data_IF_860968756955
#
_entry.id   IF_860968756955
#
_cell.length_a   1.000
_cell.length_b   1.000
_cell.length_c   1.000
_cell.angle_alpha   90.00
_cell.angle_beta   90.00
_cell.angle_gamma   90.00
#
_symmetry.space_group_name_H-M   'P 1'
#
loop_
_entity.id
_entity.type
_entity.pdbx_description
1 polymer ?
#
# COMPACT_ATOMS: atom_id res chain seq x y z
N UNK A 1 -27.47 43.64 11.72
CA UNK A 1 -26.57 42.29 11.58
C UNK A 1 -27.08 41.03 11.43
N UNK A 2 -27.05 40.55 10.54
CA UNK A 2 -27.46 39.19 10.72
C UNK A 2 -26.79 38.75 9.17
N UNK A 3 -25.97 37.70 8.98
CA UNK A 3 -25.66 37.27 7.83
C UNK A 3 -26.11 35.88 7.59
N UNK A 4 -26.81 35.28 6.59
CA UNK A 4 -26.69 34.11 6.22
C UNK A 4 -26.25 33.42 5.32
N UNK A 5 -25.65 32.12 4.89
CA UNK A 5 -25.08 31.36 3.69
C UNK A 5 -25.97 30.84 2.88
N UNK A 6 -26.02 30.83 1.98
CA UNK A 6 -26.92 30.24 0.91
C UNK A 6 -26.13 29.62 -0.23
N UNK A 7 -25.81 28.31 -0.42
CA UNK A 7 -25.10 27.68 -1.52
C UNK A 7 -25.98 27.84 -2.47
N UNK A 8 -25.60 27.59 -3.59
CA UNK A 8 -26.33 27.74 -5.40
C UNK A 8 -24.36 27.25 -6.14
N UNK A 9 -24.79 26.03 -6.30
CA UNK A 9 -23.83 26.11 -7.39
C UNK A 9 -23.63 25.93 -8.58
N UNK A 10 -22.84 25.97 -9.68
CA UNK A 10 -23.12 26.02 -11.18
C UNK A 10 -21.91 25.19 -11.58
N UNK A 11 -22.60 24.25 -12.30
CA UNK A 11 -21.96 23.53 -13.46
C UNK A 11 -21.09 24.35 -14.55
N UNK A 12 -19.63 24.11 -14.43
CA UNK A 12 -18.84 24.44 -15.79
C UNK A 12 -18.65 23.40 -16.77
N UNK A 13 -19.48 23.17 -17.39
CA UNK A 13 -19.31 22.74 -18.98
C UNK A 13 -17.83 23.19 -19.80
N UNK A 14 -17.46 23.22 -19.77
CA UNK A 14 -16.43 23.54 -20.70
C UNK A 14 -15.98 23.26 -22.06
N UNK A 15 -16.55 23.92 -23.50
CA UNK A 15 -17.00 24.11 -24.66
C UNK A 15 -15.36 23.71 -25.42
N UNK A 16 -15.51 22.30 -26.12
CA UNK A 16 -14.60 22.56 -26.93
C UNK A 16 -14.33 22.89 -28.23
N UNK A 17 -13.91 24.11 -28.55
CA UNK A 17 -13.56 24.79 -29.71
C UNK A 17 -12.59 26.48 -29.57
N UNK A 18 -11.51 25.55 -28.82
CA UNK A 18 -10.49 27.07 -29.57
C UNK A 18 -9.10 26.66 -29.85
N UNK A 19 -8.75 26.53 -30.92
CA UNK A 19 -7.78 26.09 -31.63
C UNK A 19 -7.50 27.11 -32.48
N UNK A 20 -6.03 27.94 -32.09
CA UNK A 20 -5.45 28.80 -32.79
C UNK A 20 -3.97 28.28 -32.75
N UNK A 21 -3.99 27.96 -34.24
CA UNK A 21 -2.71 27.78 -34.58
C UNK A 21 -1.65 28.88 -34.09
N UNK A 22 -0.65 28.97 -33.76
CA UNK A 22 0.72 29.22 -33.88
C UNK A 22 1.75 28.18 -34.25
N UNK A 23 2.53 28.85 -35.07
CA UNK A 23 3.20 27.93 -35.97
C UNK A 23 4.77 28.81 -35.69
N UNK A 24 5.49 28.28 -35.11
CA UNK A 24 6.78 28.59 -34.46
C UNK A 24 7.83 26.91 -34.41
N UNK A 25 8.52 26.65 -35.15
CA UNK A 25 9.61 26.03 -34.28
C UNK A 25 10.52 26.62 -34.04
N UNK A 26 10.79 26.23 -32.64
CA UNK A 26 12.24 26.51 -31.88
C UNK A 26 12.41 24.82 -31.75
N UNK A 27 13.63 24.38 -31.91
CA UNK A 27 14.46 23.17 -31.71
C UNK A 27 15.68 23.76 -30.64
N UNK A 28 14.47 23.71 -29.47
CA UNK A 28 14.80 23.87 -28.03
C UNK A 28 14.83 23.01 -27.36
N UNK A 29 16.02 21.80 -26.91
CA UNK A 29 16.42 21.03 -26.03
C UNK A 29 16.06 21.07 -24.70
N UNK A 30 14.84 20.20 -24.04
CA UNK A 30 14.10 20.38 -22.80
C UNK A 30 15.08 20.20 -22.08
N UNK A 31 15.78 20.70 -21.56
CA UNK A 31 16.30 19.90 -20.11
C UNK A 31 15.02 19.75 -18.92
N UNK A 32 14.63 18.21 -18.70
CA UNK A 32 13.98 17.98 -17.86
C UNK A 32 14.76 18.04 -16.28
N UNK A 33 13.68 19.17 -15.75
CA UNK A 33 14.39 19.69 -14.83
C UNK A 33 14.08 18.90 -13.49
N UNK A 34 14.43 17.47 -13.72
CA UNK A 34 13.68 16.39 -13.04
C UNK A 34 14.90 16.14 -12.04
N UNK A 35 14.30 16.21 -10.64
CA UNK A 35 15.50 15.92 -9.87
C UNK A 35 15.54 14.27 -9.91
N UNK A 36 17.32 14.15 -9.11
CA UNK A 36 17.62 12.47 -9.42
C UNK A 36 16.65 11.88 -8.21
N UNK A 37 16.20 10.69 -8.63
CA UNK A 37 15.56 9.64 -8.24
C UNK A 37 16.41 9.44 -6.92
N UNK A 38 15.39 9.26 -5.41
CA UNK A 38 15.98 9.13 -4.18
C UNK A 38 16.40 7.66 -4.09
N UNK A 39 17.52 7.69 -3.71
CA UNK A 39 18.20 6.52 -3.52
C UNK A 39 17.31 5.55 -2.14
N UNK A 40 17.43 4.30 -2.70
CA UNK A 40 16.98 3.10 -1.52
C UNK A 40 17.63 3.31 -0.47
N UNK A 41 16.78 3.16 1.02
CA UNK A 41 17.48 2.92 2.12
C UNK A 41 16.63 2.41 2.76
N UNK A 42 16.70 1.57 4.30
CA UNK A 42 16.07 1.31 5.24
C UNK A 42 15.80 2.11 6.00
N UNK A 43 14.73 1.98 7.32
CA UNK A 43 14.33 2.63 8.00
C UNK A 43 14.65 1.87 9.59
N UNK A 44 14.90 1.94 10.49
CA UNK A 44 14.89 1.26 11.52
C UNK A 44 13.34 1.69 12.46
N UNK A 45 13.08 0.37 13.23
CA UNK A 45 11.80 0.48 13.38
C UNK A 45 11.48 1.38 14.86
N UNK A 46 12.33 1.17 15.49
CA UNK A 46 12.37 2.16 17.30
C UNK A 46 11.87 3.41 16.77
N UNK A 47 13.07 3.64 16.13
CA UNK A 47 13.13 5.38 15.13
C UNK A 47 11.47 5.28 14.77
N UNK A 48 11.22 4.96 13.98
CA UNK A 48 9.92 5.17 13.37
C UNK A 48 8.60 5.15 14.07
N UNK A 49 8.56 3.92 15.04
CA UNK A 49 7.71 4.08 16.39
C UNK A 49 7.90 4.96 17.09
N UNK A 50 8.97 5.81 17.17
CA UNK A 50 8.98 6.86 18.31
C UNK A 50 8.43 8.36 17.46
N UNK A 51 8.03 8.32 16.62
CA UNK A 51 7.74 9.41 15.64
C UNK A 51 6.06 9.13 15.51
N UNK A 52 5.16 7.95 16.08
CA UNK A 52 4.03 8.00 16.26
C UNK A 52 3.06 8.90 16.80
N UNK A 53 1.81 9.68 16.60
CA UNK A 53 1.22 10.49 17.68
C UNK A 53 0.62 9.52 18.79
N UNK A 54 0.26 10.24 19.86
CA UNK A 54 -0.39 9.78 20.49
C UNK A 54 -1.79 9.20 20.80
N UNK A 55 -2.57 9.33 19.70
CA UNK A 55 -3.62 9.44 19.01
C UNK A 55 -3.38 9.15 17.42
N UNK A 56 -3.95 7.89 17.02
CA UNK A 56 -3.99 8.00 15.17
C UNK A 56 -5.85 7.31 14.99
N UNK A 57 -6.46 8.61 14.73
CA UNK A 57 -7.81 8.09 13.91
C UNK A 57 -7.77 7.39 12.51
N UNK A 58 -8.36 6.39 12.44
CA UNK A 58 -8.46 5.53 11.43
C UNK A 58 -10.17 5.00 10.95
N UNK A 59 -9.78 4.48 10.19
CA UNK A 59 -11.23 3.88 9.36
C UNK A 59 -10.95 2.43 9.12
N UNK A 60 -12.02 1.36 8.84
CA UNK A 60 -12.31 -0.13 8.59
C UNK A 60 -12.63 0.03 7.63
N UNK A 61 -11.50 -0.18 6.54
CA UNK A 61 -11.40 -1.16 5.34
C UNK A 61 -12.44 -2.63 5.63
N UNK A 62 -13.98 -3.04 5.00
CA UNK A 62 -14.32 -4.21 4.92
C UNK A 62 -14.48 -4.38 3.50
N UNK A 63 -13.78 -5.78 3.18
CA UNK A 63 -14.11 -6.38 2.36
C UNK A 63 -14.29 -7.64 1.98
N UNK A 64 -15.37 -8.41 1.65
CA UNK A 64 -15.74 -9.44 1.03
C UNK A 64 -15.44 -9.75 -0.28
N UNK A 65 -14.81 -11.12 -0.64
CA UNK A 65 -14.49 -11.94 -1.92
C UNK A 65 -15.33 -12.16 -2.37
N UNK A 66 -15.33 -13.02 -3.42
CA UNK A 66 -16.55 -13.78 -4.52
C UNK A 66 -17.02 -15.14 -3.85
N UNK A 67 -15.72 -15.62 -3.04
CA UNK A 67 -16.55 -16.56 -2.25
C UNK A 67 -16.90 -16.69 -0.98
N UNK A 68 -17.05 -15.06 -0.49
CA UNK A 68 -18.13 -14.86 1.08
C UNK A 68 -16.92 -14.89 2.15
N UNK A 69 -15.71 -14.74 1.83
CA UNK A 69 -14.51 -14.65 3.08
C UNK A 69 -14.51 -12.85 3.33
N UNK A 70 -14.01 -12.67 4.53
CA UNK A 70 -14.70 -10.84 4.60
C UNK A 70 -13.30 -10.92 5.44
N UNK A 71 -12.30 -9.45 5.36
CA UNK A 71 -11.58 -9.13 5.55
C UNK A 71 -11.66 -7.88 6.43
N UNK A 72 -11.15 -7.37 7.56
CA UNK A 72 -11.52 -5.96 7.93
C UNK A 72 -10.22 -5.49 8.44
N UNK A 73 -9.45 -4.56 8.00
CA UNK A 73 -8.39 -4.05 7.29
C UNK A 73 -8.14 -2.61 8.05
N UNK A 74 -8.04 -2.06 9.32
CA UNK A 74 -7.74 -0.95 9.81
C UNK A 74 -6.93 -0.29 9.05
N UNK A 75 -6.75 1.53 8.79
CA UNK A 75 -6.03 2.15 7.91
C UNK A 75 -6.65 3.38 8.22
N UNK A 76 -5.68 4.13 9.03
CA UNK A 76 -5.62 5.50 9.17
C UNK A 76 -5.82 6.11 8.43
N UNK A 77 -6.36 7.64 8.94
CA UNK A 77 -7.21 8.33 8.13
C UNK A 77 -6.12 9.29 7.56
N UNK A 78 -6.57 9.79 6.67
CA UNK A 78 -5.64 11.25 5.84
C UNK A 78 -5.50 12.18 6.28
N UNK A 79 -6.64 12.65 7.11
CA UNK A 79 -6.33 13.91 7.57
C UNK A 79 -6.01 13.55 9.15
N UNK A 80 -5.55 12.64 9.31
CA UNK A 80 -4.58 12.52 10.88
C UNK A 80 -3.16 12.41 10.38
N UNK A 81 -3.21 11.90 9.24
CA UNK A 81 -1.95 12.02 8.63
C UNK A 81 -1.15 13.57 8.54
N UNK A 82 -2.10 13.88 7.87
CA UNK A 82 -1.86 15.77 6.97
C UNK A 82 -1.97 16.53 8.55
N UNK A 83 -2.62 15.78 9.99
CA UNK A 83 -2.29 16.52 11.15
C UNK A 83 -0.65 16.15 11.68
N UNK A 84 -0.45 15.38 11.88
CA UNK A 84 0.73 14.78 11.96
C UNK A 84 2.40 15.54 11.02
N UNK A 85 1.74 15.64 10.20
CA UNK A 85 2.90 16.29 8.70
C UNK A 85 3.17 17.69 9.37
N UNK A 86 1.88 18.64 9.29
CA UNK A 86 1.73 19.84 9.73
C UNK A 86 2.41 20.17 11.26
N UNK A 87 2.46 19.23 12.10
CA UNK A 87 2.61 19.55 13.22
C UNK A 87 4.09 19.64 13.37
N UNK A 88 4.82 18.51 12.54
CA UNK A 88 6.23 17.84 12.60
C UNK A 88 6.66 19.24 11.53
N UNK A 89 6.05 20.58 10.99
CA UNK A 89 6.46 21.04 9.80
C UNK A 89 7.17 22.26 10.60
N UNK A 90 8.75 22.52 10.37
CA UNK A 90 9.39 23.37 10.76
C UNK A 90 9.96 24.84 9.69
N UNK A 91 9.17 24.70 9.20
CA UNK A 91 9.37 25.69 7.93
C UNK A 91 10.85 25.79 7.20
N UNK A 92 11.24 24.08 7.75
CA UNK A 92 12.44 24.79 6.63
C UNK A 92 12.35 22.98 5.07
N UNK A 93 11.22 22.25 5.42
CA UNK A 93 10.90 21.34 4.17
C UNK A 93 10.07 22.06 3.11
N UNK A 94 10.42 22.34 1.94
CA UNK A 94 10.05 23.21 0.88
C UNK A 94 8.43 23.15 0.30
N UNK A 95 8.13 21.32 0.80
CA UNK A 95 6.64 21.06 0.67
C UNK A 95 6.33 19.95 1.45
N UNK A 96 6.40 19.90 3.17
CA UNK A 96 5.87 18.89 3.51
C UNK A 96 4.42 18.47 3.62
N UNK A 97 3.56 18.71 2.67
CA UNK A 97 2.24 17.91 2.05
C UNK A 97 2.17 17.57 1.06
N UNK A 98 3.79 17.61 -0.13
CA UNK A 98 3.55 17.31 -1.20
C UNK A 98 3.12 15.84 -1.16
N UNK A 99 2.05 15.66 -2.39
CA UNK A 99 1.57 14.02 -2.86
C UNK A 99 0.41 13.74 -1.49
N UNK A 100 -0.19 15.26 -0.79
CA UNK A 100 -1.28 15.19 -0.40
C UNK A 100 -2.52 16.01 -1.10
N UNK A 101 -2.10 16.28 -2.00
CA UNK A 101 -3.47 17.51 -3.16
C UNK A 101 -4.30 16.72 -4.03
N UNK A 102 -5.20 17.26 -4.25
CA UNK A 102 -6.47 16.58 -4.68
C UNK A 102 -6.15 15.96 -6.46
N UNK A 103 -4.64 16.44 -6.65
CA UNK A 103 -4.53 15.49 -8.16
C UNK A 103 -3.56 14.54 -8.24
N UNK A 104 -4.33 13.78 -9.43
CA UNK A 104 -4.17 11.87 -8.86
C UNK A 104 -2.56 11.49 -9.33
N UNK A 105 -2.01 12.42 -10.12
CA UNK A 105 -1.01 12.00 -10.81
C UNK A 105 -0.12 13.12 -11.73
N UNK A 106 0.94 13.82 -10.98
CA UNK A 106 1.68 14.82 -11.27
C UNK A 106 2.70 14.06 -12.33
N UNK A 107 2.99 14.27 -13.42
CA UNK A 107 4.33 13.66 -14.22
C UNK A 107 5.59 13.86 -13.31
N UNK A 108 6.25 13.32 -12.75
CA UNK A 108 7.60 12.80 -12.23
C UNK A 108 7.25 13.29 -11.02
N UNK A 109 6.39 13.50 -10.05
CA UNK A 109 6.41 13.66 -8.65
C UNK A 109 5.29 12.41 -8.38
N UNK A 110 5.94 11.64 -7.48
CA UNK A 110 5.08 10.95 -6.78
C UNK A 110 4.02 10.74 -5.46
N UNK A 111 3.05 10.93 -5.93
CA UNK A 111 2.30 11.33 -5.12
C UNK A 111 0.67 10.54 -4.57
N UNK A 112 1.25 9.46 -5.06
CA UNK A 112 0.45 8.43 -4.49
C UNK A 112 0.33 7.37 -3.04
N UNK A 113 1.14 7.19 -2.71
CA UNK A 113 1.51 6.58 -1.05
C UNK A 113 0.25 6.82 -0.03
N UNK A 114 0.02 7.97 -0.06
CA UNK A 114 -1.14 8.10 1.30
C UNK A 114 -2.34 7.89 0.66
N UNK A 115 -2.99 7.57 -0.66
CA UNK A 115 -3.90 7.15 -0.85
C UNK A 115 -4.39 5.83 -1.12
N UNK A 116 -5.38 4.97 -0.69
CA UNK A 116 -5.51 3.72 -1.49
C UNK A 116 -6.41 3.75 -2.33
N UNK A 117 -5.93 3.20 -3.59
CA UNK A 117 -5.49 2.84 -4.50
C UNK A 117 -6.68 1.27 -5.15
N UNK A 118 -7.68 1.36 -5.69
CA UNK A 118 -8.69 0.75 -6.06
C UNK A 118 -8.17 -0.89 -6.56
N UNK A 119 -6.91 -0.46 -7.02
CA UNK A 119 -6.29 -2.36 -7.31
C UNK A 119 -5.56 -3.02 -5.70
N UNK A 120 -5.82 -2.28 -5.23
CA UNK A 120 -5.02 -2.64 -3.50
C UNK A 120 -6.49 -3.16 -2.94
N UNK A 121 -7.59 -2.46 -3.04
CA UNK A 121 -8.49 -3.42 -2.65
C UNK A 121 -9.18 -4.65 -3.82
N UNK A 122 -8.64 -4.77 -4.69
CA UNK A 122 -8.90 -5.94 -5.39
C UNK A 122 -7.81 -7.42 -5.29
N UNK A 123 -6.67 -6.68 -4.91
CA UNK A 123 -5.56 -7.44 -4.48
C UNK A 123 -5.83 -8.25 -3.14
N UNK A 124 -6.61 -7.59 -2.28
CA UNK A 124 -7.05 -8.12 -0.82
C UNK A 124 -7.99 -8.92 -1.52
N UNK A 125 -9.10 -8.93 -2.13
CA UNK A 125 -10.36 -9.51 -2.17
C UNK A 125 -9.89 -10.78 -2.91
N UNK A 126 -8.99 -10.92 -3.86
CA UNK A 126 -8.13 -12.32 -4.74
C UNK A 126 -7.53 -12.95 -3.84
N UNK A 127 -7.04 -12.16 -2.40
CA UNK A 127 -5.53 -12.96 -1.62
C UNK A 127 -6.67 -13.87 -1.17
N UNK A 128 -7.81 -13.24 -0.21
CA UNK A 128 -9.16 -13.86 0.09
C UNK A 128 -9.41 -15.23 -0.01
N UNK A 129 -9.45 -15.01 -1.45
CA UNK A 129 -10.10 -16.18 -2.24
C UNK A 129 -8.87 -17.32 -2.64
N UNK A 130 -7.75 -16.88 -2.86
CA UNK A 130 -6.45 -17.21 -3.35
C UNK A 130 -5.12 -17.44 -2.72
N UNK A 131 -5.32 -16.60 -1.65
CA UNK A 131 -3.97 -16.75 -0.98
C UNK A 131 -2.50 -16.39 -1.97
N UNK A 132 -1.14 -16.54 -1.25
CA UNK A 132 -0.41 -16.70 -2.38
C UNK A 132 0.13 -17.94 -3.68
N UNK A 133 -1.21 -18.60 -3.98
CA UNK A 133 -1.39 -20.00 -4.35
C UNK A 133 -2.77 -20.71 -4.91
N UNK A 134 -3.26 -20.91 -3.38
CA UNK A 134 -4.28 -21.81 -3.78
C UNK A 134 -5.80 -20.57 -2.37
N UNK A 135 -5.28 -20.81 -1.52
CA UNK A 135 -6.01 -20.29 -0.62
C UNK A 135 -4.92 -19.33 0.72
N UNK A 136 -5.71 -18.89 1.69
CA UNK A 136 -4.49 -18.04 2.45
C UNK A 136 -3.50 -18.88 3.57
N UNK A 137 -4.37 -20.39 3.33
CA UNK A 137 -3.50 -21.26 4.18
C UNK A 137 -2.14 -21.55 3.70
N UNK A 138 -2.01 -21.47 2.55
CA UNK A 138 -0.19 -21.44 1.94
C UNK A 138 0.30 -20.55 2.20
N UNK A 139 -0.79 -19.58 3.20
CA UNK A 139 1.47 -18.42 3.70
C UNK A 139 2.24 -19.58 4.12
N UNK A 140 1.73 -20.24 5.37
CA UNK A 140 2.59 -21.18 5.30
C UNK A 140 4.22 -21.62 5.09
N UNK A 141 3.88 -21.66 3.45
CA UNK A 141 4.71 -22.01 2.83
C UNK A 141 5.57 -20.71 2.34
N UNK A 142 5.30 -19.82 2.67
CA UNK A 142 5.73 -17.98 2.27
C UNK A 142 6.82 -18.14 3.27
N UNK A 143 8.48 -17.77 3.06
CA UNK A 143 8.85 -17.06 4.09
C UNK A 143 8.99 -15.60 4.18
N UNK A 144 8.95 -15.11 3.22
CA UNK A 144 8.83 -14.05 2.77
C UNK A 144 7.92 -13.10 2.13
N UNK A 145 7.23 -11.83 2.72
CA UNK A 145 6.03 -11.27 1.61
C UNK A 145 6.93 -9.83 1.48
N UNK A 146 6.59 -9.17 0.26
CA UNK A 146 7.30 -8.21 -0.48
C UNK A 146 6.56 -7.26 -0.89
N UNK A 147 6.15 -6.20 -0.25
CA UNK A 147 5.08 -5.30 -1.06
C UNK A 147 6.20 -3.89 -1.58
N UNK A 148 5.91 -4.08 -2.73
CA UNK A 148 6.36 -2.97 -3.94
C UNK A 148 5.43 -1.99 -4.19
N UNK A 149 5.98 -0.84 -3.69
CA UNK A 149 4.75 0.54 -3.91
C UNK A 149 3.40 0.33 -2.75
N UNK A 150 4.34 0.48 -1.56
CA UNK A 150 3.23 -0.39 -0.58
C UNK A 150 1.77 0.39 0.00
N UNK A 151 1.87 1.95 0.36
CA UNK A 151 1.77 2.88 0.81
C UNK A 151 0.64 2.53 1.91
N UNK A 152 -0.70 2.29 1.69
CA UNK A 152 -1.81 2.15 3.33
C UNK A 152 -1.69 0.09 3.41
N UNK A 153 -0.29 -0.41 2.48
CA UNK A 153 0.27 -1.97 2.37
C UNK A 153 -1.66 -2.77 2.72
N UNK A 154 -2.57 -2.41 2.34
CA UNK A 154 -3.98 -3.04 3.09
C UNK A 154 -3.86 -5.12 2.38
N UNK A 155 -3.01 -5.28 1.21
CA UNK A 155 -2.59 -6.48 0.83
C UNK A 155 -1.67 -7.04 1.95
N UNK A 156 -0.64 -6.56 2.38
CA UNK A 156 0.06 -7.24 3.28
C UNK A 156 -0.57 -7.24 4.62
N UNK A 157 -1.10 -5.89 5.62
CA UNK A 157 -1.88 -6.17 6.37
C UNK A 157 -2.61 -7.48 6.29
N UNK A 158 -3.55 -7.62 5.50
CA UNK A 158 -4.06 -9.06 5.44
C UNK A 158 -3.24 -10.22 5.77
N UNK A 159 -2.16 -10.82 5.24
CA UNK A 159 -1.06 -11.08 5.34
C UNK A 159 -0.66 -11.57 6.73
N UNK A 160 -0.51 -10.25 6.81
CA UNK A 160 0.35 -9.76 8.13
C UNK A 160 -1.05 -10.02 9.75
N UNK A 161 -2.13 -10.23 9.21
CA UNK A 161 -3.29 -10.20 10.58
C UNK A 161 -3.33 -12.07 10.54
N UNK A 162 -3.49 -12.26 9.08
CA UNK A 162 -3.14 -13.86 9.22
C UNK A 162 -2.04 -14.40 9.67
N UNK A 163 -1.08 -14.12 9.81
CA UNK A 163 0.09 -14.71 10.27
C UNK A 163 0.19 -14.58 12.05
N UNK A 164 -0.11 -13.60 12.15
CA UNK A 164 0.08 -13.47 13.91
C UNK A 164 -1.00 -14.43 14.26
N UNK A 165 -2.47 -14.89 13.77
CA UNK A 165 -3.59 -15.45 14.21
C UNK A 165 -2.71 -17.01 13.88
N UNK A 166 -2.41 -17.70 12.77
CA UNK A 166 -1.97 -18.87 12.86
C UNK A 166 -0.15 -18.64 13.30
N UNK A 167 0.52 -17.82 14.20
CA UNK A 167 1.63 -17.95 14.51
C UNK A 167 2.67 -18.38 13.68
N UNK A 168 2.57 -17.68 12.66
CA UNK A 168 3.59 -17.49 11.28
C UNK A 168 4.63 -16.48 11.31
N UNK A 169 6.41 -16.94 11.63
CA UNK A 169 7.23 -16.54 11.60
C UNK A 169 7.38 -15.72 9.99
N UNK A 170 7.16 -15.06 9.55
CA UNK A 170 7.38 -14.46 8.37
C UNK A 170 8.16 -13.15 8.17
N UNK A 171 9.35 -12.70 7.04
CA UNK A 171 9.94 -11.94 6.67
C UNK A 171 8.51 -10.56 5.73
N UNK A 172 8.00 -9.65 6.64
CA UNK A 172 7.61 -8.67 5.66
C UNK A 172 8.38 -7.52 5.49
N UNK A 173 8.52 -7.28 4.10
CA UNK A 173 9.18 -5.76 3.68
C UNK A 173 8.10 -5.11 2.51
N UNK A 174 8.33 -3.80 3.17
CA UNK A 174 7.09 -2.85 2.67
C UNK A 174 8.16 -2.01 1.83
N UNK A 175 7.99 -1.64 0.82
CA UNK A 175 8.81 -0.70 0.12
C UNK A 175 7.37 0.61 -0.68
N UNK A 176 8.33 1.82 -0.84
CA UNK A 176 7.56 2.87 -0.86
C UNK A 176 8.66 4.12 -1.24
N UNK A 177 8.07 4.90 -2.25
CA UNK A 177 8.88 5.59 -2.82
C UNK A 177 9.33 7.10 -1.74
N UNK A 178 8.85 7.30 -0.36
CA UNK A 178 8.59 8.18 0.13
C UNK A 178 8.56 7.73 1.47
N UNK A 179 9.89 8.17 2.56
CA UNK A 179 9.67 7.60 3.31
C UNK A 179 8.89 8.02 4.68
N UNK A 180 7.95 9.16 4.41
CA UNK A 180 7.07 9.31 5.20
C UNK A 180 5.47 9.10 4.88
N UNK A 181 5.51 8.41 3.68
CA UNK A 181 4.66 7.29 3.67
C UNK A 181 4.30 6.45 4.43
N UNK A 182 5.63 5.80 4.55
CA UNK A 182 6.32 4.38 5.43
C UNK A 182 5.90 4.70 6.95
N UNK A 183 5.97 6.13 7.60
CA UNK A 183 6.45 5.85 8.78
C UNK A 183 4.98 6.70 9.26
N UNK A 184 4.34 7.12 8.16
CA UNK A 184 2.98 8.08 8.72
C UNK A 184 2.00 7.20 8.03
N UNK A 185 1.93 6.39 6.82
CA UNK A 185 0.65 5.39 7.02
C UNK A 185 1.44 3.77 6.96
N UNK A 186 1.96 3.42 6.60
CA UNK A 186 2.17 2.02 6.20
C UNK A 186 2.56 1.47 7.88
N UNK A 187 3.59 1.92 8.69
CA UNK A 187 3.75 1.34 9.88
C UNK A 187 2.45 1.79 11.11
N UNK A 188 1.90 2.87 11.04
CA UNK A 188 0.54 2.69 11.79
C UNK A 188 -0.57 1.78 11.27
N UNK A 189 -0.44 1.60 10.03
CA UNK A 189 -1.57 0.50 9.70
C UNK A 189 -1.44 -0.74 10.37
N UNK A 190 0.05 -1.30 10.15
CA UNK A 190 0.63 -2.52 10.93
C UNK A 190 0.06 -2.55 12.28
N UNK A 191 0.43 -1.26 13.21
CA UNK A 191 -0.22 -1.47 14.61
C UNK A 191 -1.17 -1.50 14.67
N UNK A 192 -2.37 -0.92 13.66
CA UNK A 192 -3.78 -0.87 14.13
C UNK A 192 -4.00 -2.81 13.77
N UNK A 193 -3.69 -2.86 12.63
CA UNK A 193 -3.39 -4.24 12.21
C UNK A 193 -3.09 -5.15 13.13
N UNK A 194 -2.05 -5.22 13.82
CA UNK A 194 -1.71 -6.14 14.90
C UNK A 194 -3.27 -5.85 16.33
N UNK A 195 -3.18 -5.02 16.64
CA UNK A 195 -4.29 -4.50 17.52
C UNK A 195 -5.62 -5.21 17.54
N UNK A 196 -6.02 -4.85 15.94
CA UNK A 196 -7.54 -6.11 15.79
C UNK A 196 -7.50 -7.43 15.92
N UNK A 197 -5.65 -7.80 16.03
CA UNK A 197 -5.75 -9.47 16.40
C UNK A 197 -5.49 -9.73 17.98
N UNK A 198 -5.84 -9.08 18.80
CA UNK A 198 -5.70 -8.84 20.18
C UNK A 198 -6.89 -9.70 20.77
N UNK A 199 -6.69 -11.13 21.37
CA UNK A 199 -7.68 -11.34 22.33
C UNK A 199 -8.20 -10.64 23.33
N UNK A 200 -9.79 -10.91 23.84
CA UNK A 200 -9.99 -9.65 24.86
C UNK A 200 -9.63 -9.59 26.01
N UNK A 201 -9.04 -10.41 26.68
CA UNK A 201 -7.83 -11.03 27.23
C UNK A 201 -6.92 -9.78 27.28
N UNK A 202 -5.91 -9.99 26.17
CA UNK A 202 -4.60 -9.22 26.10
C UNK A 202 -5.02 -7.43 25.64
N UNK A 203 -6.29 -7.41 25.30
CA UNK A 203 -6.65 -6.09 24.95
C UNK A 203 -6.95 -5.54 26.22
N UNK A 204 -7.50 -6.04 27.20
CA UNK A 204 -7.72 -5.99 28.48
C UNK A 204 -6.75 -5.39 29.36
N UNK A 205 -5.94 -5.96 29.53
CA UNK A 205 -4.47 -5.28 29.55
C UNK A 205 -3.59 -4.37 28.73
N UNK A 206 -4.14 -3.60 28.20
CA UNK A 206 -3.48 -2.68 27.11
C UNK A 206 -4.30 -1.76 26.85
N UNK A 207 -5.46 -1.60 26.95
CA UNK A 207 -6.43 -0.29 26.73
C UNK A 207 -7.26 0.02 28.53
N UNK A 208 -7.12 0.98 28.18
CA UNK A 208 -8.49 1.17 29.66
C UNK A 208 -9.74 0.99 29.66
N UNK A 209 -10.58 0.85 30.93
CA UNK A 209 -11.37 0.71 30.56
C UNK A 209 -13.17 1.33 29.77
N UNK A 210 -12.30 2.93 30.19
CA UNK A 210 -12.93 4.32 29.82
C UNK A 210 -12.54 4.96 28.29
N UNK A 211 -11.87 3.81 27.79
CA UNK A 211 -11.78 4.01 26.27
C UNK A 211 -10.55 2.54 25.62
N UNK A 212 -11.97 1.56 25.56
CA UNK A 212 -11.57 -0.10 24.85
C UNK A 212 -10.71 0.19 23.57
N UNK A 213 -10.49 -0.78 23.06
CA UNK A 213 -9.16 -1.22 22.01
C UNK A 213 -11.18 -1.39 21.33
N UNK A 214 -10.91 -0.14 20.51
CA UNK A 214 -12.00 0.21 19.19
C UNK A 214 -12.22 -0.87 18.14
N UNK A 215 -10.91 -1.84 18.02
CA UNK A 215 -11.07 -2.70 16.56
C UNK A 215 -10.93 -4.32 17.60
N UNK A 216 -11.90 -4.45 18.52
CA UNK A 216 -11.86 -5.88 19.32
C UNK A 216 -14.00 -6.00 18.60
N UNK A 217 -14.12 -6.95 18.18
CA UNK A 217 -15.31 -7.29 17.03
C UNK A 217 -16.03 -8.43 17.91
N UNK A 218 -16.99 -8.13 18.68
CA UNK A 218 -17.78 -9.36 19.19
C UNK A 218 -18.39 -10.35 18.24
N UNK A 219 -17.88 -11.84 18.36
CA UNK A 219 -17.82 -12.86 18.13
C UNK A 219 -19.93 -13.08 17.55
N UNK A 220 -20.62 -12.44 18.40
CA UNK A 220 -22.33 -12.20 18.50
C UNK A 220 -22.42 -11.73 17.13
N UNK A 221 -21.77 -10.54 16.57
CA UNK A 221 -22.29 -9.66 15.56
C UNK A 221 -22.33 -10.49 14.10
N UNK A 222 -22.66 -11.24 14.48
CA UNK A 222 -22.83 -13.00 12.87
C UNK A 222 -23.86 -12.36 11.94
N UNK A 223 -24.20 -11.28 12.14
CA UNK A 223 -25.18 -10.60 10.97
C UNK A 223 -24.32 -9.90 9.99
N UNK A 224 -23.91 -10.24 8.86
CA UNK A 224 -23.53 -9.24 7.92
C UNK A 224 -24.93 -8.43 7.56
N UNK A 225 -25.03 -7.62 8.32
CA UNK A 225 -26.98 -6.85 7.78
C UNK A 225 -26.62 -5.54 7.19
N UNK A 226 -25.14 -4.92 6.91
CA UNK A 226 -24.70 -4.05 6.38
C UNK A 226 -23.82 -4.69 5.38
N UNK A 227 -24.44 -5.09 4.14
CA UNK A 227 -23.91 -4.70 2.94
C UNK A 227 -23.93 -3.36 2.49
N UNK A 228 -23.33 -2.24 3.20
CA UNK A 228 -24.07 -1.00 2.89
C UNK A 228 -22.84 -0.09 3.39
N UNK A 229 -21.70 0.05 2.80
CA UNK A 229 -20.33 0.83 2.59
C UNK A 229 -19.97 2.26 3.84
N UNK A 230 -20.82 2.10 4.85
CA UNK A 230 -20.32 2.78 5.87
C UNK A 230 -18.91 2.25 6.43
N UNK A 231 -17.99 3.41 6.31
CA UNK A 231 -16.51 2.93 6.96
C UNK A 231 -16.59 3.31 8.63
N UNK A 232 -16.09 2.31 8.93
CA UNK A 232 -16.37 2.82 10.75
C UNK A 232 -15.22 3.45 11.61
N UNK A 233 -15.25 4.95 11.60
CA UNK A 233 -14.02 5.53 12.13
C UNK A 233 -14.24 5.50 13.44
N UNK A 234 -12.91 5.13 14.15
CA UNK A 234 -12.54 5.10 15.23
C UNK A 234 -11.00 5.73 15.60
N UNK A 235 -11.04 6.05 17.08
CA UNK A 235 -9.60 6.63 17.47
C UNK A 235 -8.64 5.43 18.12
N UNK A 236 -7.50 5.32 18.03
CA UNK A 236 -6.83 4.41 18.86
C UNK A 236 -5.25 4.94 19.75
N UNK A 237 -5.45 5.09 21.04
CA UNK A 237 -4.50 5.80 21.42
C UNK A 237 -2.96 4.97 21.64
N UNK A 238 -2.05 5.28 21.02
CA UNK A 238 -0.67 4.72 21.25
C UNK A 238 0.44 5.35 22.24
N UNK A 239 0.03 4.35 23.26
CA UNK A 239 0.70 4.12 24.63
C UNK A 239 2.22 3.44 24.65
N UNK A 240 2.97 3.66 25.41
CA UNK A 240 4.29 3.30 25.32
C UNK A 240 4.15 1.75 25.47
N UNK A 241 2.83 1.21 26.14
CA UNK A 241 2.67 -0.20 26.62
C UNK A 241 2.26 -0.80 25.50
N UNK A 242 1.60 -0.84 24.75
CA UNK A 242 1.21 -0.76 23.72
C UNK A 242 2.30 -1.10 22.53
N UNK A 243 3.27 -0.05 22.07
CA UNK A 243 4.36 -0.06 21.23
C UNK A 243 5.08 -0.93 21.78
N UNK A 244 5.19 -1.82 23.05
CA UNK A 244 5.95 -2.69 23.45
C UNK A 244 5.93 -3.59 23.18
N UNK A 245 3.98 -4.02 23.50
CA UNK A 245 3.62 -5.51 23.01
C UNK A 245 3.56 -5.32 21.51
N UNK A 246 2.98 -4.56 20.78
CA UNK A 246 3.41 -5.17 19.92
C UNK A 246 4.38 -5.75 19.10
N UNK A 247 5.77 -4.65 19.44
CA UNK A 247 7.10 -5.27 19.17
C UNK A 247 7.89 -6.71 19.78
N UNK A 248 6.98 -6.86 21.46
CA UNK A 248 7.32 -8.08 21.77
C UNK A 248 5.93 -9.18 21.12
N UNK A 249 5.33 -8.95 20.72
CA UNK A 249 4.39 -9.87 19.78
C UNK A 249 5.01 -9.99 18.28
N UNK A 250 5.85 -9.68 17.52
CA UNK A 250 6.95 -9.51 16.46
C UNK A 250 7.84 -10.62 16.58
N UNK A 251 8.67 -10.43 17.92
CA UNK A 251 9.54 -11.26 18.69
C UNK A 251 8.98 -12.72 18.77
N UNK A 252 8.02 -12.40 19.94
CA UNK A 252 7.52 -14.09 19.56
C UNK A 252 7.39 -14.75 18.49
N UNK A 253 6.16 -14.09 17.73
CA UNK A 253 6.15 -15.22 16.61
C UNK A 253 7.10 -15.48 15.69
N UNK A 254 8.20 -13.98 15.84
CA UNK A 254 9.55 -14.39 14.28
C UNK A 254 8.81 -13.23 13.20
N UNK A 255 8.65 -12.74 13.46
CA UNK A 255 7.84 -11.62 12.32
C UNK A 255 8.85 -10.85 12.34
N UNK A 256 9.30 -10.82 11.09
CA UNK A 256 10.51 -9.54 10.83
C UNK A 256 10.15 -8.54 9.58
N UNK A 257 10.22 -7.28 10.16
CA UNK A 257 9.46 -5.95 9.29
C UNK A 257 10.58 -5.13 8.57
N UNK A 258 10.80 -5.07 7.49
CA UNK A 258 11.60 -3.88 6.87
C UNK A 258 11.08 -2.96 6.23
N UNK A 259 11.28 -1.93 6.36
CA UNK A 259 10.82 -0.87 5.35
C UNK A 259 12.40 -0.08 4.61
N UNK A 260 11.51 0.05 3.29
CA UNK A 260 12.84 0.31 2.79
C UNK A 260 12.24 2.10 1.80
N UNK A 261 12.27 2.73 1.72
CA UNK A 261 11.73 4.29 0.77
C UNK A 261 13.22 4.45 0.19
N UNK A 262 12.34 5.02 -1.39
CA UNK A 262 13.34 5.20 -2.54
C UNK A 262 12.77 4.90 -3.57
N UNK A 263 14.15 5.06 -4.57
CA UNK A 263 13.66 4.14 -6.04
C UNK A 263 13.87 3.03 -5.78
N UNK A 264 13.37 2.25 -6.56
CA UNK A 264 13.41 0.60 -7.14
C UNK A 264 14.96 -0.10 -7.90
N UNK A 265 15.11 1.68 -8.67
CA UNK A 265 16.31 1.46 -9.22
C UNK A 265 17.51 2.60 -9.05
N UNK A 266 19.08 2.22 -9.45
CA UNK A 266 19.00 0.90 -9.90
C UNK A 266 19.11 -0.62 -8.73
N UNK A 267 19.08 -1.76 -8.90
CA UNK A 267 18.41 -2.74 -8.53
C UNK A 267 19.60 -3.29 -7.49
N UNK A 268 20.81 -2.51 -7.84
CA UNK A 268 22.62 -2.97 -7.29
C UNK A 268 22.61 -2.17 -6.21
N UNK A 269 21.85 -1.49 -5.73
CA UNK A 269 21.69 -0.31 -4.98
C UNK A 269 20.75 -1.06 -4.08
N UNK A 270 19.04 -1.71 -4.35
CA UNK A 270 17.88 -2.05 -3.88
C UNK A 270 17.96 -3.51 -3.25
N UNK A 271 18.69 -3.93 -3.93
CA UNK A 271 18.83 -5.55 -3.45
C UNK A 271 19.95 -5.97 -2.47
N UNK A 272 20.78 -5.43 -1.66
CA UNK A 272 21.71 -5.61 -0.47
C UNK A 272 20.67 -5.14 0.44
N UNK A 273 19.46 -4.12 0.18
CA UNK A 273 18.69 -4.11 1.62
C UNK A 273 17.23 -4.67 1.77
N UNK A 274 17.37 -5.94 1.04
CA UNK A 274 16.49 -6.71 0.98
C UNK A 274 16.30 -7.77 1.42
N UNK A 275 15.98 -8.29 2.52
CA UNK A 275 16.74 -9.73 2.96
C UNK A 275 16.43 -10.86 1.85
N UNK A 276 17.19 -11.75 1.77
CA UNK A 276 16.58 -12.77 1.24
C UNK A 276 17.91 -14.21 0.98
N UNK A 277 17.13 -15.17 0.94
CA UNK A 277 18.28 -16.66 0.99
C UNK A 277 17.70 -17.45 -0.13
N UNK A 278 18.66 -18.36 -0.98
CA UNK A 278 18.70 -19.30 -1.95
C UNK A 278 17.14 -20.00 -1.30
N UNK A 279 17.17 -20.49 -0.11
CA UNK A 279 15.90 -21.63 0.20
C UNK A 279 14.98 -20.80 0.79
N UNK A 280 14.72 -19.59 0.44
CA UNK A 280 13.53 -18.82 0.81
C UNK A 280 12.33 -18.61 -0.22
N UNK A 281 11.01 -18.74 0.09
CA UNK A 281 10.13 -18.64 -1.06
C UNK A 281 9.56 -17.00 -0.71
N UNK A 282 9.76 -16.23 -1.59
CA UNK A 282 8.81 -14.94 -1.71
C UNK A 282 7.97 -15.05 -2.24
N UNK A 283 6.90 -14.21 -1.80
CA UNK A 283 6.08 -13.72 -2.36
C UNK A 283 5.51 -11.96 -2.46
N UNK A 284 5.66 -11.86 -3.82
CA UNK A 284 6.15 -9.91 -4.08
C UNK A 284 4.50 -9.71 -4.33
N UNK A 285 4.32 -8.22 -3.90
CA UNK A 285 2.82 -7.88 -3.83
C UNK A 285 3.14 -6.73 -4.85
N UNK A 286 2.69 -6.38 -5.90
CA UNK A 286 2.36 -4.88 -6.28
C UNK A 286 0.90 -4.51 -6.94
N UNK A 287 0.36 -3.13 -6.30
CA UNK A 287 -0.99 -2.71 -6.70
C UNK A 287 -0.65 -1.02 -7.49
N UNK A 288 -0.93 -1.28 -8.49
CA UNK A 288 -0.91 0.27 -9.55
C UNK A 288 0.93 0.89 -9.51
N UNK A 289 1.52 -0.29 -9.61
CA UNK A 289 3.46 0.15 -9.59
C UNK A 289 3.55 0.28 -11.22
N UNK A 290 2.76 -0.01 -12.58
CA UNK A 290 3.54 0.22 -14.01
C UNK A 290 2.64 1.31 -14.51
N UNK A 291 2.35 1.83 -14.04
CA UNK A 291 1.65 3.29 -14.56
C UNK A 291 2.25 4.24 -15.21
N UNK A 292 3.27 4.20 -15.59
CA UNK A 292 3.82 4.54 -16.30
C UNK A 292 5.33 4.28 -17.18
N UNK A 293 5.73 4.08 -18.17
CA UNK A 293 7.11 3.32 -18.64
C UNK A 293 8.25 3.32 -18.16
N UNK A 294 8.92 4.42 -16.98
CA UNK A 294 9.33 4.14 -16.26
C UNK A 294 9.22 3.46 -15.13
N UNK A 295 8.47 3.85 -14.23
CA UNK A 295 7.89 3.09 -13.35
C UNK A 295 7.86 1.30 -13.34
N UNK A 296 7.25 0.96 -15.03
CA UNK A 296 7.08 -0.29 -15.38
C UNK A 296 8.70 -1.41 -15.41
N UNK A 297 9.26 -0.32 -16.09
CA UNK A 297 11.05 -0.88 -16.57
C UNK A 297 11.72 -1.14 -15.06
N UNK A 298 11.56 -0.13 -14.06
CA UNK A 298 12.11 -0.47 -12.57
C UNK A 298 11.87 -0.83 -11.97
N UNK A 299 10.22 -1.02 -12.05
CA UNK A 299 9.40 -2.77 -10.98
C UNK A 299 9.77 -3.90 -11.64
N UNK A 300 9.77 -3.95 -13.26
CA UNK A 300 10.15 -5.26 -13.57
C UNK A 300 11.68 -5.65 -13.16
N UNK A 301 12.53 -4.86 -13.79
CA UNK A 301 14.10 -5.05 -13.03
C UNK A 301 13.97 -5.37 -11.86
N UNK A 302 13.30 -5.04 -10.37
CA UNK A 302 13.49 -5.28 -9.20
C UNK A 302 12.77 -6.73 -8.84
N UNK A 303 11.60 -6.95 -9.46
CA UNK A 303 10.69 -8.40 -9.14
C UNK A 303 11.97 -8.98 -10.20
N UNK A 304 12.27 -9.14 -10.90
CA UNK A 304 13.25 -10.27 -11.80
C UNK A 304 14.28 -10.82 -10.78
N UNK A 305 15.05 -9.20 -10.71
CA UNK A 305 16.14 -9.83 -9.64
C UNK A 305 16.05 -10.04 -8.30
N UNK A 306 14.99 -9.88 -7.93
CA UNK A 306 14.81 -10.61 -6.40
C UNK A 306 14.35 -12.12 -6.29
N UNK A 307 13.32 -12.25 -7.27
CA UNK A 307 12.98 -13.41 -7.86
C UNK A 307 14.16 -14.73 -7.94
N UNK A 308 15.01 -14.05 -8.31
CA UNK A 308 16.38 -14.87 -8.77
C UNK A 308 17.14 -15.19 -7.96
N UNK A 309 16.91 -14.16 -6.65
CA UNK A 309 18.19 -14.55 -5.33
C UNK A 309 17.14 -15.69 -4.29
N UNK A 310 16.18 -16.30 -4.73
CA UNK A 310 15.74 -17.07 -3.47
C UNK A 310 15.03 -18.60 -4.61
N UNK A 311 14.10 -19.52 -3.88
CA UNK A 311 13.97 -20.89 -4.03
C UNK A 311 12.90 -20.44 -5.05
N UNK A 312 11.93 -20.12 -4.20
CA UNK A 312 10.40 -19.85 -5.28
C UNK A 312 10.06 -18.21 -5.17
N UNK A 313 10.05 -17.61 -6.15
CA UNK A 313 9.71 -16.33 -6.08
C UNK A 313 8.76 -16.43 -7.04
N UNK A 314 7.47 -15.57 -6.82
CA UNK A 314 5.92 -15.09 -7.59
C UNK A 314 5.60 -13.80 -7.29
N UNK A 315 5.77 -13.23 -8.56
CA UNK A 315 4.84 -12.17 -7.87
C UNK A 315 3.76 -11.84 -8.57
N UNK A 316 2.37 -11.01 -7.70
CA UNK A 316 1.19 -10.79 -8.10
C UNK A 316 0.93 -9.24 -8.35
N UNK A 317 0.66 -8.51 -8.90
CA UNK A 317 0.21 -7.47 -9.86
C UNK A 317 -1.26 -6.90 -9.97
N UNK A 318 -1.54 -6.26 -8.92
CA UNK A 318 -3.24 -5.84 -9.35
C UNK A 318 -2.49 -4.07 -10.21
N UNK A 319 -3.62 -3.95 -11.07
CA UNK A 319 -3.29 -2.74 -12.20
C UNK A 319 -3.90 -2.51 -12.73
N UNK A 320 -4.46 -1.63 -13.15
CA UNK A 320 -5.23 -1.01 -14.44
C UNK A 320 -4.52 -1.23 -15.88
N UNK A 321 -5.75 -1.41 -16.55
CA UNK A 321 -5.07 -2.15 -18.34
C UNK A 321 -4.52 -0.67 -18.68
N UNK A 322 -4.52 0.19 -18.85
CA UNK A 322 -4.05 1.21 -18.94
C UNK A 322 -4.46 2.67 -18.50
N UNK A 323 -2.88 3.04 -18.09
CA UNK A 323 -3.14 4.67 -17.34
C UNK A 323 -3.26 5.61 -18.80
N UNK A 324 -4.14 6.40 -19.03
CA UNK A 324 -3.72 7.53 -19.83
C UNK A 324 -3.10 8.80 -19.32
N UNK A 325 -2.35 9.25 -20.88
CA UNK A 325 -1.59 10.34 -19.80
C UNK A 325 -0.21 10.37 -19.61
N UNK A 326 0.14 8.78 -18.68
CA UNK A 326 1.10 8.21 -18.48
C UNK A 326 2.02 7.54 -19.03
N UNK A 327 1.17 6.76 -20.15
CA UNK A 327 1.36 5.30 -20.56
C UNK A 327 1.75 4.54 -19.98
N UNK A 328 1.67 4.14 -18.94
CA UNK A 328 1.72 2.34 -18.52
C UNK A 328 0.23 1.52 -19.09
N UNK A 329 0.95 0.42 -18.93
CA UNK A 329 0.00 -0.45 -19.46
C UNK A 329 0.12 -1.95 -19.25
N UNK A 330 -0.73 -2.83 -18.69
CA UNK A 330 -0.49 -4.47 -19.07
C UNK A 330 0.11 -4.97 -19.76
N UNK A 331 -0.03 -5.03 -21.00
CA UNK A 331 1.10 -5.15 -22.15
C UNK A 331 1.86 -5.03 -22.13
N UNK A 332 2.34 -3.69 -21.92
CA UNK A 332 3.69 -3.21 -21.82
C UNK A 332 4.91 -3.42 -20.65
N UNK A 333 3.80 -4.03 -19.71
CA UNK A 333 4.52 -4.75 -18.45
C UNK A 333 5.06 -6.00 -18.94
N UNK A 334 3.67 -6.61 -19.31
CA UNK A 334 3.92 -8.43 -20.06
C UNK A 334 5.35 -8.30 -20.66
N UNK A 335 5.27 -7.33 -21.63
CA UNK A 335 6.50 -7.12 -22.64
C UNK A 335 7.99 -6.82 -22.01
N UNK A 336 8.09 -6.09 -20.42
CA UNK A 336 9.27 -6.47 -20.17
C UNK A 336 9.22 -7.11 -19.19
N UNK A 337 8.56 -8.01 -18.72
CA UNK A 337 9.00 -9.39 -18.14
C UNK A 337 9.29 -10.07 -19.18
N UNK A 338 8.80 -10.50 -20.22
CA UNK A 338 9.08 -11.78 -21.36
C UNK A 338 10.58 -10.97 -21.53
N UNK A 339 10.78 -9.64 -21.65
CA UNK A 339 12.47 -9.39 -22.27
C UNK A 339 13.37 -9.92 -21.31
N UNK A 340 12.95 -9.99 -19.76
CA UNK A 340 13.40 -10.47 -18.70
C UNK A 340 13.45 -11.84 -18.29
N UNK A 341 12.81 -12.84 -19.15
CA UNK A 341 12.59 -14.46 -19.00
C UNK A 341 11.56 -14.48 -18.27
N UNK A 342 10.62 -13.85 -17.74
CA UNK A 342 9.41 -14.05 -17.03
C UNK A 342 8.62 -14.22 -17.93
N UNK A 343 7.08 -14.75 -17.35
CA UNK A 343 6.21 -15.53 -17.95
C UNK A 343 5.07 -14.26 -17.11
N UNK A 344 4.49 -13.27 -17.71
CA UNK A 344 3.48 -12.43 -16.86
C UNK A 344 2.11 -12.91 -17.32
N UNK A 345 1.20 -13.84 -16.69
CA UNK A 345 0.13 -14.05 -16.81
C UNK A 345 -1.09 -13.39 -16.27
N UNK A 346 -2.35 -13.32 -16.86
CA UNK A 346 -3.35 -12.63 -16.20
C UNK A 346 -3.77 -13.20 -16.09
N UNK A 347 -4.74 -13.26 -14.51
CA UNK A 347 -5.41 -14.04 -13.91
C UNK A 347 -6.78 -13.44 -13.80
N UNK A 348 -7.95 -14.25 -14.13
CA UNK A 348 -8.83 -14.66 -14.15
C UNK A 348 -9.87 -14.33 -12.43
N UNK A 349 -10.31 -13.36 -12.52
CA UNK A 349 -11.10 -13.37 -11.14
C UNK A 349 -12.43 -12.10 -11.30
N UNK A 350 -13.34 -12.57 -10.82
CA UNK A 350 -14.31 -11.81 -10.84
C UNK A 350 -14.46 -10.98 -9.75
N UNK A 351 -13.61 -10.57 -8.46
CA UNK A 351 -13.92 -9.75 -7.52
C UNK A 351 -13.26 -8.84 -7.80
N UNK A 352 -12.94 -8.32 -8.98
CA UNK A 352 -12.42 -6.93 -9.62
C UNK A 352 -13.56 -5.91 -9.97
N UNK A 353 -13.46 -4.85 -9.61
CA UNK A 353 -14.83 -4.08 -9.39
C UNK A 353 -14.62 -3.51 -11.42
N UNK A 354 -16.20 -3.00 -11.23
CA UNK A 354 -16.19 -2.84 -12.40
C UNK A 354 -16.74 -1.56 -13.30
N UNK A 355 -16.15 -0.60 -12.00
CA UNK A 355 -16.17 1.18 -12.63
C UNK A 355 -14.79 1.66 -13.43
N UNK A 356 -14.88 2.21 -14.08
CA UNK A 356 -14.25 3.36 -14.63
C UNK A 356 -12.91 2.48 -15.57
N UNK A 357 -11.47 2.66 -15.72
CA UNK A 357 -10.98 1.84 -16.56
C UNK A 357 -10.88 0.58 -15.68
N UNK A 358 -10.94 -0.66 -17.06
CA UNK A 358 -10.70 -2.11 -16.78
C UNK A 358 -9.36 -2.54 -15.67
N UNK A 359 -9.87 -2.89 -14.78
CA UNK A 359 -8.80 -3.43 -13.82
C UNK A 359 -8.37 -5.40 -14.31
N UNK A 360 -6.44 -5.41 -13.86
CA UNK A 360 -6.32 -6.64 -13.89
C UNK A 360 -5.80 -6.85 -13.10
N UNK A 361 -5.51 -8.56 -12.77
CA UNK A 361 -4.60 -8.68 -11.53
C UNK A 361 -3.65 -10.01 -12.85
N UNK A 362 -2.16 -9.86 -12.74
CA UNK A 362 -1.27 -10.37 -13.21
C UNK A 362 -0.39 -11.06 -12.58
N UNK A 363 -0.22 -12.66 -12.81
CA UNK A 363 1.10 -13.51 -11.68
C UNK A 363 2.07 -13.43 -13.09
N UNK A 364 3.24 -13.00 -12.31
CA UNK A 364 4.82 -13.26 -12.41
C UNK A 364 5.39 -14.37 -11.98
N UNK A 365 6.13 -14.85 -12.76
CA UNK A 365 6.94 -16.07 -12.69
C UNK A 365 8.22 -16.42 -13.35
N UNK A 366 9.45 -16.73 -12.85
CA UNK A 366 10.60 -17.06 -13.67
C UNK A 366 10.50 -18.49 -14.34
N UNK A 367 10.50 -18.57 -15.73
CA UNK A 367 10.63 -19.79 -16.46
C UNK A 367 11.10 -21.25 -16.10
#
# INVERSE_FOLDING_TARGET
>A
MAFSFGFSGDDIEEDLNDVQEQSGQQTGAVKSNVPPPIAARTHDLDKMLSTLPDKISFSTVSLTSPKGSTAHLPRRELFDVRLQLMAEDDGTTASPLSGLESSDLQQNVYEGGYKTWECSLDLVRFLLDRGPRKDLDDLVRVGHVIEMGCGSALPSLLLFQYAIREGLGIYFTLTDYNADVLRCVTLPNLVLAWAATLSREESAKLFAEDTPNPLLRDEVSSEDQHAGGEEEYADLYTTPALLESFKACLQSIGITLTFLSGSWAPTSALLPLIPSSPDLNTFILGSETIYSPASLTAFADAIVALMGRVKMGKTLVAAKRVYFGVGGSVDGFREECSRRGCVASELEFEGLGEGGVRRCLVEVQMY
#
